data_IF_917153335206
#
_entry.id   IF_917153335206
#
_cell.length_a   1.000
_cell.length_b   1.000
_cell.length_c   1.000
_cell.angle_alpha   90.00
_cell.angle_beta   90.00
_cell.angle_gamma   90.00
#
_symmetry.space_group_name_H-M   'P 1'
#
loop_
_entity.id
_entity.type
_entity.pdbx_description
1 polymer ?
#
# COMPACT_ATOMS: atom_id res chain seq x y z
N UNK A 1 13.64 14.78 -20.35
CA UNK A 1 14.82 14.43 -20.60
C UNK A 1 14.97 12.55 -20.64
N UNK A 2 16.51 11.92 -20.84
CA UNK A 2 16.71 10.75 -20.52
C UNK A 2 17.18 10.56 -19.28
N UNK A 3 16.46 9.34 -18.59
CA UNK A 3 16.08 9.11 -16.75
C UNK A 3 16.66 7.75 -16.83
N UNK A 4 17.48 7.54 -16.24
CA UNK A 4 18.03 5.71 -15.91
C UNK A 4 17.25 5.37 -14.51
N UNK A 5 16.63 4.20 -14.05
CA UNK A 5 15.83 3.70 -12.89
C UNK A 5 16.78 2.39 -12.63
N UNK A 6 17.50 2.34 -11.38
CA UNK A 6 18.12 1.11 -10.80
C UNK A 6 17.38 0.38 -9.89
N UNK A 7 16.91 -0.63 -10.24
CA UNK A 7 15.96 -1.63 -9.22
C UNK A 7 14.16 -0.87 -10.23
N UNK A 8 13.76 -2.56 -10.98
CA UNK A 8 12.27 -2.52 -11.53
C UNK A 8 11.56 -3.11 -10.83
N UNK A 9 11.46 -3.34 -9.67
CA UNK A 9 10.57 -3.92 -9.00
C UNK A 9 9.23 -2.80 -8.83
N UNK A 10 8.10 -3.10 -7.80
CA UNK A 10 6.82 -2.22 -8.06
C UNK A 10 7.01 -0.99 -8.33
N UNK A 11 8.06 -0.04 -6.47
CA UNK A 11 7.99 0.98 -7.09
C UNK A 11 8.82 1.83 -8.37
N UNK A 12 9.74 1.03 -8.70
CA UNK A 12 10.32 1.31 -10.35
C UNK A 12 9.85 1.50 -11.51
N UNK A 13 8.63 0.43 -11.29
CA UNK A 13 8.22 0.20 -12.68
C UNK A 13 6.60 1.75 -12.44
N UNK A 14 6.18 1.51 -11.17
CA UNK A 14 5.05 2.59 -10.90
C UNK A 14 5.61 4.23 -11.52
N UNK A 15 7.22 4.49 -10.78
CA UNK A 15 7.83 5.50 -11.28
C UNK A 15 8.06 5.73 -12.84
N UNK A 16 8.43 4.55 -13.17
CA UNK A 16 8.76 4.64 -14.66
C UNK A 16 7.44 4.97 -15.57
N UNK A 17 6.29 4.49 -15.18
CA UNK A 17 4.98 4.92 -15.61
C UNK A 17 4.70 6.25 -15.70
N UNK A 18 4.60 6.72 -14.69
CA UNK A 18 4.32 8.12 -14.75
C UNK A 18 5.89 8.91 -14.95
N UNK A 19 6.58 8.52 -15.27
CA UNK A 19 7.66 9.67 -15.93
C UNK A 19 6.97 9.17 -17.84
N UNK A 20 6.82 7.88 -18.22
CA UNK A 20 6.73 8.46 -19.03
C UNK A 20 5.62 8.92 -19.69
N UNK A 21 4.40 9.32 -19.16
CA UNK A 21 3.39 10.06 -19.50
C UNK A 21 3.58 11.38 -19.49
N UNK A 22 4.88 11.93 -18.71
CA UNK A 22 5.06 12.98 -18.85
C UNK A 22 6.22 13.73 -20.24
N UNK A 23 6.27 12.46 -20.84
CA UNK A 23 6.96 12.32 -21.93
C UNK A 23 8.99 12.40 -22.00
N UNK A 24 9.01 11.59 -20.35
CA UNK A 24 10.70 11.25 -20.50
C UNK A 24 11.10 9.78 -21.12
N UNK A 25 11.96 9.90 -21.92
CA UNK A 25 12.90 8.98 -22.19
C UNK A 25 13.25 8.05 -20.75
N UNK A 26 13.02 6.86 -20.71
CA UNK A 26 13.64 5.87 -19.43
C UNK A 26 14.41 4.25 -19.83
N UNK A 27 15.13 4.79 -19.09
CA UNK A 27 16.15 3.45 -19.39
C UNK A 27 16.01 2.58 -17.93
N UNK A 28 15.76 1.44 -17.98
CA UNK A 28 15.65 0.39 -17.06
C UNK A 28 16.77 -0.54 -16.43
N UNK A 29 17.27 -0.74 -15.23
CA UNK A 29 18.28 -1.75 -15.24
C UNK A 29 17.54 -2.60 -14.41
N UNK A 30 17.37 -3.83 -13.78
CA UNK A 30 17.28 -4.69 -13.20
C UNK A 30 18.32 -5.65 -13.00
N UNK A 31 18.45 -6.71 -11.75
CA UNK A 31 19.19 -7.67 -11.88
C UNK A 31 18.32 -8.78 -12.43
N UNK A 32 17.13 -8.80 -12.13
CA UNK A 32 16.38 -10.02 -11.91
C UNK A 32 15.84 -9.51 -13.71
N UNK A 33 14.65 -10.71 -14.27
CA UNK A 33 14.21 -10.61 -15.49
C UNK A 33 12.89 -9.57 -15.26
N UNK A 34 12.09 -9.27 -16.48
CA UNK A 34 11.07 -8.67 -16.62
C UNK A 34 9.40 -9.13 -15.73
N UNK A 35 9.71 -10.55 -15.51
CA UNK A 35 8.75 -11.06 -14.49
C UNK A 35 8.89 -10.49 -13.11
N UNK A 36 10.05 -10.21 -12.62
CA UNK A 36 10.53 -10.07 -11.53
C UNK A 36 10.28 -10.69 -10.27
N UNK A 37 10.01 -12.14 -10.11
CA UNK A 37 9.70 -13.18 -9.38
C UNK A 37 11.06 -12.79 -8.73
N UNK A 38 11.70 -12.54 -8.22
CA UNK A 38 12.78 -12.17 -7.23
C UNK A 38 12.52 -11.14 -6.01
N UNK A 39 12.08 -10.28 -7.16
CA UNK A 39 11.46 -9.10 -6.05
C UNK A 39 10.71 -9.31 -4.96
N UNK A 40 10.88 -8.26 -3.89
CA UNK A 40 9.67 -8.70 -2.59
C UNK A 40 8.22 -7.87 -2.97
N UNK A 41 8.33 -7.37 -4.43
CA UNK A 41 6.59 -7.00 -4.68
C UNK A 41 6.01 -8.45 -4.69
N UNK A 42 6.63 -9.56 -5.69
CA UNK A 42 6.44 -10.57 -6.29
C UNK A 42 5.85 -11.74 -5.00
N UNK A 43 6.94 -11.40 -3.64
CA UNK A 43 6.08 -12.19 -2.17
C UNK A 43 5.50 -11.79 -1.75
N UNK A 44 4.99 -10.53 -2.09
CA UNK A 44 3.99 -9.56 -0.88
C UNK A 44 2.91 -10.46 -1.02
N UNK A 45 1.78 -10.04 -0.11
CA UNK A 45 0.62 -10.72 0.03
C UNK A 45 -0.38 -9.72 -0.57
N UNK A 46 -0.21 -8.48 -1.27
CA UNK A 46 -1.21 -7.22 -2.06
C UNK A 46 -1.72 -6.54 -0.43
N UNK A 47 -1.77 -7.03 0.69
CA UNK A 47 -2.56 -6.53 1.52
C UNK A 47 -3.06 -5.07 1.39
N UNK A 48 -4.04 -4.02 1.90
CA UNK A 48 -4.05 -2.40 1.41
C UNK A 48 -4.73 -2.05 3.18
N UNK A 49 -3.99 -2.08 4.23
CA UNK A 49 -4.83 -2.34 5.43
C UNK A 49 -3.74 -1.09 6.19
N UNK A 50 -3.87 0.21 5.91
CA UNK A 50 -3.84 1.59 6.37
C UNK A 50 -3.29 1.68 8.06
N UNK A 51 -4.98 1.39 8.40
CA UNK A 51 -4.96 1.06 9.82
C UNK A 51 -4.31 0.05 10.66
N UNK A 52 -4.24 -0.94 9.91
CA UNK A 52 -3.42 -2.25 10.59
C UNK A 52 -2.25 -1.64 10.74
N UNK A 53 -1.27 -1.12 9.81
CA UNK A 53 0.14 -0.80 9.26
C UNK A 53 0.14 0.67 10.45
N UNK A 54 -0.35 1.21 10.54
CA UNK A 54 -0.36 2.71 11.39
C UNK A 54 -0.15 2.43 12.84
N UNK A 55 -0.59 0.97 13.30
CA UNK A 55 0.17 0.83 14.75
C UNK A 55 1.68 0.77 15.05
N UNK A 56 2.98 0.79 13.91
CA UNK A 56 4.38 0.68 13.89
C UNK A 56 4.82 1.53 12.82
N UNK A 57 3.78 2.02 11.97
CA UNK A 57 4.00 3.35 11.03
C UNK A 57 3.97 4.40 11.44
N UNK A 58 4.23 5.81 11.22
CA UNK A 58 3.93 7.06 11.51
C UNK A 58 3.39 7.85 10.28
N UNK A 59 2.19 8.73 11.29
CA UNK A 59 1.07 9.27 10.65
C UNK A 59 1.48 10.03 9.18
N UNK A 60 2.57 10.17 9.19
CA UNK A 60 2.56 10.59 7.05
C UNK A 60 2.38 9.12 6.43
N UNK A 61 3.05 7.88 6.68
CA UNK A 61 2.91 6.44 6.23
C UNK A 61 1.71 6.12 5.70
N UNK A 62 0.75 6.45 7.27
CA UNK A 62 -0.84 6.75 7.04
C UNK A 62 -1.59 7.42 5.43
N UNK A 63 -1.12 8.91 5.77
CA UNK A 63 -1.53 9.62 4.77
C UNK A 63 -0.76 9.65 3.26
N UNK A 64 0.39 9.10 3.28
CA UNK A 64 0.64 8.31 1.57
C UNK A 64 -0.37 7.35 1.65
N UNK A 65 -0.19 6.40 2.17
CA UNK A 65 -1.04 5.06 2.11
C UNK A 65 -2.80 5.50 1.59
N UNK A 66 -3.05 6.34 2.32
CA UNK A 66 -4.60 6.72 1.78
C UNK A 66 -4.50 7.24 0.24
N UNK A 67 -3.72 8.61 0.41
CA UNK A 67 -3.20 8.69 -1.06
C UNK A 67 -2.99 8.47 -2.35
N UNK A 68 -2.77 6.70 -1.58
CA UNK A 68 -1.92 5.69 -2.61
C UNK A 68 -3.08 5.13 -3.30
N UNK A 69 -3.93 4.72 -2.24
CA UNK A 69 -5.23 4.46 -2.42
C UNK A 69 -6.20 4.70 -3.46
N UNK A 70 -6.33 6.05 -3.33
CA UNK A 70 -7.33 6.95 -4.49
C UNK A 70 -6.45 6.96 -5.64
N UNK A 71 -5.36 6.71 -5.65
CA UNK A 71 -4.45 6.72 -7.21
C UNK A 71 -4.34 5.54 -7.72
N UNK A 72 -4.59 4.14 -6.65
CA UNK A 72 -4.11 3.06 -7.41
C UNK A 72 -5.55 2.52 -8.19
N UNK A 73 -6.75 2.74 -8.30
CA UNK A 73 -8.06 2.62 -8.99
C UNK A 73 -7.55 2.86 -10.14
N UNK A 74 -7.12 4.16 -10.88
CA UNK A 74 -7.09 4.26 -12.05
C UNK A 74 -6.07 3.74 -12.55
N UNK A 75 -4.49 3.79 -11.79
CA UNK A 75 -3.54 2.76 -12.60
C UNK A 75 -3.46 1.53 -12.60
N UNK A 76 -4.52 0.93 -12.07
CA UNK A 76 -4.45 -0.74 -12.30
C UNK A 76 -5.39 -0.90 -13.68
N UNK A 77 -6.26 -0.13 -13.91
CA UNK A 77 -7.36 0.16 -15.18
C UNK A 77 -6.18 0.50 -16.43
N UNK A 78 -5.15 1.48 -16.17
CA UNK A 78 -4.42 1.73 -17.66
C UNK A 78 -3.22 0.51 -17.62
N UNK A 79 -3.06 -0.08 -17.03
CA UNK A 79 -2.23 -1.14 -17.10
C UNK A 79 -3.21 -3.02 -17.41
N UNK A 80 -4.13 -2.46 -17.90
CA UNK A 80 -5.34 -4.17 -17.75
C UNK A 80 -5.54 -4.69 -16.63
N UNK A 81 -5.28 -4.28 -15.38
CA UNK A 81 -5.24 -5.52 -14.57
C UNK A 81 -6.56 -5.16 -13.55
N UNK A 82 -7.79 -4.86 -14.58
CA UNK A 82 -8.98 -4.43 -14.15
C UNK A 82 -9.30 -5.01 -12.68
N UNK A 83 -9.16 -6.40 -12.15
CA UNK A 83 -9.80 -7.11 -10.67
C UNK A 83 -8.53 -6.81 -9.81
N UNK A 84 -7.42 -6.84 -10.09
CA UNK A 84 -5.91 -6.43 -9.36
C UNK A 84 -5.88 -5.23 -8.21
N UNK A 85 -7.23 -4.70 -8.00
CA UNK A 85 -6.89 -3.95 -6.53
C UNK A 85 -8.86 -4.01 -6.31
N UNK A 86 -8.75 -4.23 -4.67
CA UNK A 86 -10.14 -4.36 -4.17
C UNK A 86 -10.18 -3.49 -2.66
N UNK A 87 -11.28 -2.58 -2.89
CA UNK A 87 -11.54 -1.92 -1.50
C UNK A 87 -12.61 -1.91 -0.65
N UNK A 88 -12.00 -3.42 0.04
CA UNK A 88 -13.51 -4.00 0.94
C UNK A 88 -13.37 -3.82 2.12
N UNK A 89 -12.39 -2.79 3.05
CA UNK A 89 -12.05 -2.46 4.07
C UNK A 89 -11.00 -4.05 4.34
N UNK A 90 -10.49 -3.15 6.03
CA UNK A 90 -9.71 -4.28 6.43
C UNK A 90 -10.60 -4.60 8.03
N UNK A 91 -10.18 -6.09 8.14
CA UNK A 91 -11.42 -6.58 9.79
C UNK A 91 -10.08 -6.79 10.97
N UNK A 92 -9.50 -6.37 11.73
CA UNK A 92 -9.00 -6.75 13.25
C UNK A 92 -9.46 -7.91 13.80
N UNK A 93 -9.54 -8.59 14.27
CA UNK A 93 -9.68 -9.82 15.08
C UNK A 93 -8.60 -10.06 16.05
N UNK A 94 -8.85 -10.47 17.66
CA UNK A 94 -8.43 -10.49 18.28
C UNK A 94 -9.04 -12.20 19.33
N UNK A 95 -8.40 -12.66 19.80
CA UNK A 95 -8.86 -13.88 20.59
C UNK A 95 -10.10 -12.77 22.06
N UNK A 96 -10.36 -13.88 22.93
CA UNK A 96 -10.87 -13.04 23.63
C UNK A 96 -9.95 -12.77 24.71
N UNK A 97 -8.88 -13.64 25.13
CA UNK A 97 -7.84 -13.30 26.22
C UNK A 97 -6.96 -12.22 25.50
N UNK A 98 -7.04 -11.98 24.17
CA UNK A 98 -6.37 -10.97 23.72
C UNK A 98 -6.97 -9.42 23.41
N UNK A 99 -8.02 -9.27 23.92
CA UNK A 99 -9.20 -7.73 24.14
C UNK A 99 -8.34 -6.93 24.73
N UNK A 100 -7.53 -6.98 25.81
CA UNK A 100 -6.41 -5.43 26.29
C UNK A 100 -5.64 -5.24 25.24
N UNK A 101 -5.11 -5.88 24.58
CA UNK A 101 -4.23 -6.05 23.40
C UNK A 101 -4.42 -5.15 21.93
N UNK A 102 -6.09 -5.61 21.77
CA UNK A 102 -6.56 -4.95 20.79
C UNK A 102 -7.00 -3.25 21.54
N UNK A 103 -7.46 -3.10 22.67
CA UNK A 103 -8.39 -1.85 23.17
C UNK A 103 -6.82 -1.44 23.11
N UNK A 104 -5.95 -1.40 23.79
CA UNK A 104 -4.11 -0.44 23.28
C UNK A 104 -4.07 -0.57 21.90
N UNK A 105 -4.28 -1.49 21.07
CA UNK A 105 -4.04 -0.79 19.45
C UNK A 105 -5.19 0.23 19.37
N UNK A 106 -6.09 -0.24 19.20
CA UNK A 106 -7.25 1.29 18.72
C UNK A 106 -6.92 2.32 19.64
N UNK A 107 -6.50 2.42 20.92
CA UNK A 107 -6.11 3.31 21.26
C UNK A 107 -5.07 4.26 21.05
N UNK A 108 -3.72 3.44 20.68
CA UNK A 108 -2.69 3.75 19.96
C UNK A 108 -2.99 4.76 18.34
N UNK A 109 -3.84 3.97 17.52
CA UNK A 109 -4.21 4.40 16.63
C UNK A 109 -4.83 5.90 16.84
N UNK A 110 -5.73 5.73 17.70
CA UNK A 110 -6.81 7.16 17.35
C UNK A 110 -5.80 7.97 18.14
N UNK A 111 -4.51 8.13 18.80
CA UNK A 111 -3.71 8.69 19.28
C UNK A 111 -2.39 9.58 17.91
N UNK A 112 -2.46 8.85 17.24
CA UNK A 112 -1.98 8.77 15.89
C UNK A 112 -2.38 9.45 14.72
N UNK A 113 -3.63 9.64 14.10
CA UNK A 113 -4.26 10.10 13.03
C UNK A 113 -5.84 10.35 13.59
N UNK A 114 -6.80 11.05 13.48
CA UNK A 114 -8.24 11.61 13.73
C UNK A 114 -9.14 10.68 12.84
N UNK A 115 -8.84 10.02 11.84
CA UNK A 115 -9.85 9.05 11.17
C UNK A 115 -9.94 8.16 11.68
N UNK A 116 -9.00 7.51 12.50
CA UNK A 116 -9.01 6.13 13.34
C UNK A 116 -10.55 6.52 14.42
N UNK A 117 -11.35 7.32 14.86
CA UNK A 117 -12.04 7.83 15.27
C UNK A 117 -13.21 6.91 14.40
N UNK A 118 -12.92 6.40 13.02
CA UNK A 118 -14.35 5.85 12.36
C UNK A 118 -14.11 4.27 12.23
N UNK A 119 -13.31 3.55 13.02
CA UNK A 119 -12.78 2.36 13.35
C UNK A 119 -14.30 2.36 14.29
N UNK A 120 -14.78 0.89 13.82
CA UNK A 120 -16.08 0.32 14.49
C UNK A 120 -15.81 -0.62 14.89
N UNK A 121 -16.24 -1.34 16.58
CA UNK A 121 -16.54 -2.67 16.85
C UNK A 121 -17.31 -2.79 16.21
N UNK A 122 -17.73 -3.98 15.44
CA UNK A 122 -18.32 -4.78 14.64
C UNK A 122 -18.87 -6.31 16.12
N UNK A 123 -19.97 -6.29 16.34
CA UNK A 123 -20.77 -7.10 17.17
C UNK A 123 -19.88 -7.39 18.62
N UNK A 124 -20.13 -6.58 19.27
CA UNK A 124 -19.58 -7.17 20.80
C UNK A 124 -20.95 -8.34 21.52
#
# INVERSE_FOLDING_TARGET
MNIAIAGTGLVGRVLALNLLKEGHTITLFDKDTKEGVTSAGFTAAGMLAPFAELETAESVIFDFGNRSLELWGDLIKEVGLFDGFKRRGTLITAHPQDMPELNHFIRTLKHKVEKAKDIKLLNS
#
